data_IF_738736150810
#
_entry.id   IF_738736150810
#
_cell.length_a   1.000
_cell.length_b   1.000
_cell.length_c   1.000
_cell.angle_alpha   90.00
_cell.angle_beta   90.00
_cell.angle_gamma   90.00
#
_symmetry.space_group_name_H-M   'P 1'
#
loop_
_entity.id
_entity.type
_entity.pdbx_description
1 polymer ?
#
# COMPACT_ATOMS: atom_id res chain seq x y z
N UNK A 1 -10.46 4.70 20.00
CA UNK A 1 -9.59 3.58 20.83
C UNK A 1 -9.26 2.84 19.06
N UNK A 2 -8.29 2.50 18.91
CA UNK A 2 -8.01 1.85 17.23
C UNK A 2 -7.61 0.56 18.07
N UNK A 3 -8.42 -0.23 17.83
CA UNK A 3 -8.56 -1.91 18.22
C UNK A 3 -6.77 -2.77 18.74
N UNK A 4 -6.73 -2.87 19.61
CA UNK A 4 -5.35 -3.54 20.39
C UNK A 4 -5.02 -5.01 19.16
N UNK A 5 -6.52 -5.53 18.61
CA UNK A 5 -6.11 -6.80 17.54
C UNK A 5 -5.75 -6.41 16.59
N UNK A 6 -5.67 -5.28 15.70
CA UNK A 6 -5.08 -4.96 14.07
C UNK A 6 -3.83 -5.34 14.54
N UNK A 7 -3.15 -4.93 15.43
CA UNK A 7 -1.42 -4.80 15.52
C UNK A 7 -0.72 -6.20 15.71
N UNK A 8 -1.92 -7.16 15.83
CA UNK A 8 -1.15 -8.28 15.42
C UNK A 8 -1.19 -9.51 14.98
N UNK A 9 -1.60 -8.46 13.79
CA UNK A 9 -1.64 -9.25 12.45
C UNK A 9 -1.05 -8.55 11.21
N UNK A 10 -0.37 -7.32 11.41
CA UNK A 10 0.55 -6.14 11.24
C UNK A 10 1.94 -6.66 11.08
N UNK A 11 2.28 -6.85 9.76
CA UNK A 11 4.01 -6.90 9.46
C UNK A 11 4.80 -6.33 10.23
N UNK A 12 6.13 -6.82 10.71
CA UNK A 12 6.44 -6.42 11.15
C UNK A 12 7.35 -5.02 10.83
N UNK A 13 8.01 -5.06 9.61
CA UNK A 13 8.02 -3.96 8.82
C UNK A 13 6.88 -2.70 8.97
N UNK A 14 6.00 -2.81 8.63
CA UNK A 14 4.76 -1.85 8.47
C UNK A 14 4.77 -1.54 10.11
N UNK A 15 4.85 -2.66 11.04
CA UNK A 15 4.86 -1.85 12.76
C UNK A 15 5.83 -0.87 12.70
N UNK A 16 7.70 -1.21 12.12
CA UNK A 16 8.52 -0.23 12.29
C UNK A 16 8.14 1.10 11.48
N UNK A 17 7.23 1.25 10.10
CA UNK A 17 6.84 2.12 9.62
C UNK A 17 6.26 3.16 10.41
N UNK A 18 4.53 2.48 10.86
CA UNK A 18 4.25 3.17 11.96
C UNK A 18 5.07 3.64 13.31
N UNK A 19 6.01 3.52 13.79
CA UNK A 19 6.74 3.45 15.04
C UNK A 19 7.63 4.47 14.57
N UNK A 20 8.49 4.66 13.81
CA UNK A 20 8.73 5.84 13.08
C UNK A 20 8.08 6.87 12.59
N UNK A 21 7.02 6.86 12.27
CA UNK A 21 5.77 7.73 11.50
C UNK A 21 6.91 8.38 9.93
N UNK A 22 7.73 6.98 9.56
CA UNK A 22 8.50 7.44 8.19
C UNK A 22 8.73 6.49 7.44
N UNK A 23 8.41 6.45 6.16
CA UNK A 23 8.62 5.32 5.15
C UNK A 23 9.60 6.04 4.35
N UNK A 24 10.19 5.09 3.74
CA UNK A 24 11.31 5.30 2.35
C UNK A 24 10.86 4.44 1.35
N UNK A 25 10.37 4.46 -0.03
CA UNK A 25 10.52 3.40 -1.48
C UNK A 25 11.39 2.34 -0.94
N UNK A 26 11.08 0.87 -1.16
CA UNK A 26 11.58 -0.36 -0.63
C UNK A 26 12.39 -0.20 -1.58
N UNK A 27 12.08 -0.53 -3.41
CA UNK A 27 12.49 -0.63 -4.61
C UNK A 27 12.27 0.52 -5.62
N UNK A 28 12.42 0.45 -7.04
CA UNK A 28 12.20 1.37 -8.01
C UNK A 28 11.17 1.04 -8.32
N UNK A 29 10.20 -0.42 -7.91
CA UNK A 29 9.17 -0.55 -8.87
C UNK A 29 7.89 0.45 -8.98
N UNK A 30 8.17 1.57 -8.28
CA UNK A 30 7.02 2.81 -7.81
C UNK A 30 7.89 3.94 -8.90
N UNK A 31 7.09 4.47 -10.03
CA UNK A 31 7.40 5.29 -11.19
C UNK A 31 8.04 6.68 -10.41
N UNK A 32 8.90 6.83 -11.44
CA UNK A 32 10.28 8.17 -11.29
C UNK A 32 9.33 9.31 -10.79
N UNK A 33 8.21 9.61 -11.99
CA UNK A 33 7.73 10.99 -11.14
C UNK A 33 7.02 11.11 -10.06
N UNK A 34 6.29 9.68 -9.58
CA UNK A 34 5.64 9.90 -8.62
C UNK A 34 6.89 9.68 -7.19
N UNK A 35 7.84 9.34 -7.45
CA UNK A 35 8.73 9.32 -6.44
C UNK A 35 9.37 10.68 -6.07
N UNK A 36 9.44 11.08 -7.12
CA UNK A 36 9.93 12.72 -7.27
C UNK A 36 9.22 13.93 -6.07
N UNK A 37 7.90 13.43 -6.26
CA UNK A 37 6.83 14.80 -5.08
C UNK A 37 7.15 14.03 -3.75
N UNK A 38 7.60 13.33 -3.45
CA UNK A 38 8.31 12.45 -2.21
C UNK A 38 9.61 13.54 -1.69
N UNK A 39 10.14 13.13 -0.42
CA UNK A 39 11.25 13.25 -0.25
C UNK A 39 12.18 11.90 0.08
N UNK A 40 13.31 12.21 -0.64
CA UNK A 40 14.31 10.65 -0.95
C UNK A 40 14.84 9.65 0.43
N UNK A 41 14.33 10.86 1.43
CA UNK A 41 15.20 10.37 2.81
C UNK A 41 14.11 9.38 3.72
N UNK A 42 12.68 10.87 3.91
CA UNK A 42 12.04 10.19 4.98
C UNK A 42 10.32 10.56 4.35
N UNK A 43 9.85 10.03 3.99
CA UNK A 43 8.39 10.32 3.32
C UNK A 43 7.56 10.16 4.57
N UNK A 44 6.84 11.41 5.17
CA UNK A 44 5.82 11.48 6.46
C UNK A 44 4.55 10.01 5.93
N UNK A 45 4.35 9.61 7.45
CA UNK A 45 3.82 8.62 7.39
C UNK A 45 2.26 9.12 8.01
N UNK A 46 0.98 9.61 7.51
CA UNK A 46 -0.45 10.34 8.08
C UNK A 46 -1.54 9.29 8.16
N UNK A 47 -0.98 8.01 7.64
CA UNK A 47 -1.89 6.94 8.38
C UNK A 47 -1.75 5.19 7.79
N UNK A 48 -2.35 4.43 8.33
CA UNK A 48 -2.32 3.01 7.70
C UNK A 48 -3.52 2.42 7.55
N UNK A 49 -4.15 1.88 7.13
CA UNK A 49 -5.49 0.60 6.57
C UNK A 49 -5.15 -0.74 6.04
N UNK A 50 -5.54 -1.43 6.62
CA UNK A 50 -6.13 -2.71 6.16
C UNK A 50 -6.95 -3.03 5.09
N UNK A 51 -6.79 -3.41 3.82
CA UNK A 51 -7.64 -3.40 2.61
C UNK A 51 -7.60 -4.51 2.39
N UNK A 52 -9.07 -5.58 2.16
CA UNK A 52 -9.28 -6.47 1.04
C UNK A 52 -9.92 -6.09 -0.28
N UNK A 53 -8.67 -6.15 -0.87
CA UNK A 53 -9.67 -6.10 -2.44
C UNK A 53 -10.09 -7.54 -2.97
N UNK A 54 -11.38 -7.20 -3.59
CA UNK A 54 -12.05 -7.86 -4.05
C UNK A 54 -11.83 -8.58 -5.17
N UNK A 55 -11.60 -9.84 -5.35
CA UNK A 55 -11.02 -9.82 -6.78
C UNK A 55 -12.48 -9.90 -8.27
N UNK A 56 -12.41 -9.29 -8.99
CA UNK A 56 -13.56 -8.64 -9.45
C UNK A 56 -13.75 -9.57 -11.16
N UNK A 57 -14.88 -10.03 -10.71
CA UNK A 57 -15.55 -11.42 -11.65
C UNK A 57 -16.45 -10.87 -12.51
N UNK A 58 -15.77 -10.44 -14.03
CA UNK A 58 -16.05 -9.48 -15.21
C UNK A 58 -17.08 -10.60 -15.77
N UNK A 59 -18.24 -10.26 -15.96
CA UNK A 59 -19.51 -10.70 -16.60
C UNK A 59 -18.81 -10.39 -17.97
N UNK A 60 -18.04 -10.87 -18.83
CA UNK A 60 -17.80 -10.77 -20.06
C UNK A 60 -19.55 -10.91 -20.91
N UNK A 61 -20.36 -9.77 -21.00
CA UNK A 61 -21.42 -10.23 -21.41
C UNK A 61 -21.68 -10.08 -22.86
N UNK A 62 -20.68 -11.12 -23.54
CA UNK A 62 -20.56 -11.70 -25.15
C UNK A 62 -20.15 -12.84 -24.42
N UNK A 63 -20.88 -13.89 -24.48
CA UNK A 63 -20.60 -15.17 -24.22
C UNK A 63 -19.76 -15.55 -25.70
N UNK A 64 -18.84 -15.76 -25.72
CA UNK A 64 -18.02 -16.50 -26.79
C UNK A 64 -17.83 -18.02 -25.94
N UNK A 65 -18.57 -18.64 -26.28
CA UNK A 65 -18.57 -20.20 -26.18
C UNK A 65 -17.06 -21.06 -25.83
N UNK A 66 -16.38 -21.26 -24.81
CA UNK A 66 -15.11 -21.70 -24.82
C UNK A 66 -14.31 -21.16 -23.86
N UNK A 67 -14.32 -19.59 -23.54
CA UNK A 67 -13.23 -19.37 -22.80
C UNK A 67 -13.98 -19.66 -21.28
N UNK A 68 -13.05 -20.00 -20.34
CA UNK A 68 -13.13 -20.01 -19.20
C UNK A 68 -13.35 -18.58 -18.16
N UNK A 69 -14.13 -18.30 -17.34
CA UNK A 69 -13.87 -17.25 -16.56
C UNK A 69 -12.81 -17.09 -16.02
N UNK A 70 -11.88 -15.56 -15.97
CA UNK A 70 -10.88 -15.54 -15.43
C UNK A 70 -11.28 -14.35 -13.83
N UNK A 71 -11.22 -16.20 -13.22
CA UNK A 71 -11.48 -15.70 -11.79
C UNK A 71 -10.21 -14.78 -11.13
N UNK A 72 -10.06 -13.54 -10.77
CA UNK A 72 -9.38 -13.09 -9.92
C UNK A 72 -9.36 -13.21 -8.08
N UNK A 73 -8.07 -13.79 -7.52
CA UNK A 73 -8.00 -14.01 -6.10
C UNK A 73 -8.63 -12.57 -5.67
N UNK A 74 -9.03 -12.90 -4.69
CA UNK A 74 -9.25 -11.80 -3.20
C UNK A 74 -7.99 -11.61 -2.91
N UNK A 75 -7.71 -10.20 -2.56
CA UNK A 75 -5.88 -10.05 -2.24
C UNK A 75 -6.31 -9.24 -0.70
N UNK A 76 -5.32 -9.72 0.58
CA UNK A 76 -5.68 -8.70 1.49
C UNK A 76 -4.03 -8.32 1.50
N UNK A 77 -4.54 -6.78 1.40
CA UNK A 77 -2.88 -5.61 1.63
C UNK A 77 -3.40 -4.26 2.36
N UNK A 78 -1.89 -4.19 2.97
CA UNK A 78 -1.95 -3.10 3.76
C UNK A 78 -1.82 -2.24 3.31
N UNK A 79 -2.51 -0.60 2.76
CA UNK A 79 -2.35 0.49 2.39
C UNK A 79 -1.76 1.51 3.64
N UNK A 80 -0.70 2.46 3.03
CA UNK A 80 -0.03 3.28 4.18
C UNK A 80 -0.67 4.55 3.16
N UNK A 81 -1.05 5.92 3.95
CA UNK A 81 -1.54 7.10 3.55
C UNK A 81 -0.10 7.74 3.29
N UNK A 82 0.65 8.18 2.66
CA UNK A 82 2.08 9.17 2.06
C UNK A 82 1.80 10.51 2.33
N UNK A 83 2.38 11.59 2.89
CA UNK A 83 2.07 12.68 2.53
C UNK A 83 3.64 13.31 1.68
N UNK A 84 3.23 13.97 0.05
CA UNK A 84 3.79 14.67 -0.97
C UNK A 84 4.61 15.79 -0.34
N UNK A 85 5.63 15.91 -0.43
CA UNK A 85 6.42 17.41 -0.64
C UNK A 85 5.58 18.64 -0.71
N UNK A 86 4.16 18.48 -1.45
CA UNK A 86 3.29 19.56 -1.38
C UNK A 86 2.26 19.67 -0.69
N UNK A 87 2.15 18.50 0.06
CA UNK A 87 0.88 18.58 1.15
C UNK A 87 -0.23 17.64 0.67
N UNK A 88 -0.05 17.23 -0.64
CA UNK A 88 -0.24 16.12 -1.59
C UNK A 88 -0.81 15.22 -1.00
N UNK A 89 -1.74 13.86 -0.95
CA UNK A 89 -1.74 12.89 0.24
C UNK A 89 -1.99 11.68 -0.99
N UNK A 90 -1.58 10.50 -0.77
CA UNK A 90 -1.18 9.44 -1.97
C UNK A 90 -1.63 8.15 -0.96
N UNK A 91 -2.07 6.75 -0.93
CA UNK A 91 -2.44 6.00 -0.98
C UNK A 91 -1.73 4.34 -1.35
N UNK A 92 -0.46 4.38 -1.08
CA UNK A 92 0.61 3.33 -1.52
C UNK A 92 0.29 1.81 -1.00
N UNK A 93 0.49 0.47 -1.80
CA UNK A 93 0.96 -0.40 -0.74
C UNK A 93 2.24 -0.75 0.16
N UNK A 94 1.64 -1.00 1.34
CA UNK A 94 3.09 -1.20 2.10
C UNK A 94 4.19 -1.99 2.27
N UNK A 95 3.88 -3.06 0.74
CA UNK A 95 5.06 -3.37 0.13
C UNK A 95 5.95 -2.98 -0.16
N UNK A 96 5.68 -1.70 -1.37
CA UNK A 96 6.52 -0.73 -2.00
C UNK A 96 7.23 0.03 -0.70
N UNK A 97 7.13 -0.15 0.23
CA UNK A 97 8.10 0.77 1.44
C UNK A 97 8.96 -0.12 2.57
N UNK A 98 9.28 0.49 2.98
CA UNK A 98 10.40 -0.01 4.47
C UNK A 98 10.57 1.32 4.94
N UNK A 99 10.32 0.78 6.61
CA UNK A 99 10.92 1.84 7.45
C UNK A 99 12.22 2.93 7.29
N UNK A 100 12.12 4.39 7.26
CA UNK A 100 13.13 5.23 6.93
C UNK A 100 14.21 4.90 8.54
N UNK A 101 15.53 5.20 8.25
CA UNK A 101 16.28 5.00 9.09
C UNK A 101 16.19 6.13 10.09
N UNK A 102 16.46 5.38 11.77
CA UNK A 102 16.73 6.13 12.56
C UNK A 102 17.70 7.20 12.32
N UNK A 103 16.72 8.58 12.81
CA UNK A 103 18.41 9.68 13.14
C UNK A 103 19.25 9.24 14.17
#
# INVERSE_FOLDING_TARGET
MANKTMLAAMPDELTAIVNSGYAIWANDEVDAALRARFDSRRIPVVGVRHVRVWGLQVDDERELPGLERTQMEDDEIWEVNLEAKDGSRFEVESRLLKPAPAE
#
